data_IF_463343186389
#
_entry.id   IF_463343186389
#
_cell.length_a   1.000
_cell.length_b   1.000
_cell.length_c   1.000
_cell.angle_alpha   90.00
_cell.angle_beta   90.00
_cell.angle_gamma   90.00
#
_symmetry.space_group_name_H-M   'P 1'
#
loop_
_entity.id
_entity.type
_entity.pdbx_description
1 polymer ?
#
# COMPACT_ATOMS: atom_id res chain seq x y z
N UNK A 1 -9.89 -13.44 -4.18
CA UNK A 1 -8.77 -12.50 -4.93
C UNK A 1 -9.01 -11.75 -3.19
N UNK A 2 -7.58 -11.97 -2.42
CA UNK A 2 -7.00 -11.61 -0.94
C UNK A 2 -7.19 -10.29 -0.75
N UNK A 3 -7.80 -9.73 0.25
CA UNK A 3 -8.10 -8.50 0.14
C UNK A 3 -6.33 -7.75 0.54
N UNK A 4 -6.39 -6.66 0.61
CA UNK A 4 -4.98 -6.09 0.98
C UNK A 4 -4.73 -6.03 2.77
N UNK A 5 -6.37 -5.47 2.90
CA UNK A 5 -6.04 -5.95 4.67
C UNK A 5 -5.59 -7.45 5.12
N UNK A 6 -5.95 -8.42 4.61
CA UNK A 6 -5.60 -10.13 4.75
C UNK A 6 -4.69 -10.03 4.60
N UNK A 7 -4.01 -9.88 3.54
CA UNK A 7 -2.28 -9.80 3.01
C UNK A 7 -1.51 -9.37 4.12
N UNK A 8 -1.96 -7.92 4.74
CA UNK A 8 -0.87 -7.02 5.67
C UNK A 8 -1.55 -7.51 6.71
N UNK A 9 -2.29 -8.58 7.09
CA UNK A 9 -2.75 -8.84 8.29
C UNK A 9 -2.27 -10.72 8.85
N UNK A 10 -1.85 -10.90 7.44
CA UNK A 10 -1.11 -12.38 7.32
C UNK A 10 0.37 -11.81 7.59
N UNK A 11 0.95 -11.15 7.15
CA UNK A 11 2.30 -10.85 7.27
C UNK A 11 2.59 -10.60 8.53
N UNK A 12 1.53 -9.56 9.34
CA UNK A 12 1.68 -8.84 10.86
C UNK A 12 1.58 -10.16 11.60
N UNK A 13 0.79 -10.77 11.07
CA UNK A 13 0.37 -12.40 12.03
C UNK A 13 1.70 -13.12 12.32
N UNK A 14 2.21 -13.25 10.85
CA UNK A 14 3.65 -14.12 11.21
C UNK A 14 4.47 -13.72 11.71
N UNK A 15 4.79 -12.49 11.73
CA UNK A 15 6.00 -11.74 12.07
C UNK A 15 5.61 -11.41 13.39
N UNK A 16 4.66 -11.41 14.23
CA UNK A 16 4.35 -11.81 15.75
C UNK A 16 4.81 -13.10 16.13
N UNK A 17 4.25 -14.37 15.63
CA UNK A 17 4.46 -15.53 15.68
C UNK A 17 5.94 -15.79 15.48
N UNK A 18 6.56 -15.71 15.01
CA UNK A 18 8.01 -15.34 15.00
C UNK A 18 8.57 -14.72 15.77
N UNK A 19 8.41 -13.48 16.71
CA UNK A 19 8.87 -13.10 18.09
C UNK A 19 9.35 -11.78 17.18
N UNK A 20 8.49 -11.13 16.62
CA UNK A 20 8.68 -10.15 15.70
C UNK A 20 10.63 -9.59 14.62
N UNK A 21 10.78 -10.58 13.90
CA UNK A 21 12.06 -10.93 13.82
C UNK A 21 11.53 -9.56 12.67
N UNK A 22 13.22 -8.52 12.42
CA UNK A 22 13.38 -7.79 11.43
C UNK A 22 13.55 -7.90 10.41
N UNK A 23 14.02 -9.20 9.56
CA UNK A 23 14.01 -9.77 8.36
C UNK A 23 12.69 -9.75 7.67
N UNK A 24 11.64 -9.71 8.04
CA UNK A 24 10.54 -9.98 8.04
C UNK A 24 9.30 -8.43 7.67
N UNK A 25 9.97 -7.51 8.03
CA UNK A 25 9.23 -6.05 7.93
C UNK A 25 9.25 -6.09 6.78
N UNK A 26 8.35 -5.22 5.92
CA UNK A 26 8.29 -5.76 4.67
C UNK A 26 9.45 -4.15 3.86
N UNK A 27 9.47 -4.74 2.31
CA UNK A 27 10.31 -3.73 2.04
C UNK A 27 10.09 -2.20 1.55
N UNK A 28 10.51 -1.29 1.33
CA UNK A 28 10.33 -0.10 1.16
C UNK A 28 9.06 -0.09 0.11
N UNK A 29 8.81 -0.21 -1.12
CA UNK A 29 7.41 -0.32 -1.51
C UNK A 29 6.19 -0.77 -0.98
N UNK A 30 6.47 -2.02 -0.54
CA UNK A 30 5.25 -2.82 0.15
C UNK A 30 4.80 -2.30 1.83
N UNK A 31 5.93 -1.55 2.30
CA UNK A 31 5.57 -0.52 3.32
C UNK A 31 5.02 0.68 2.97
N UNK A 32 5.24 1.66 1.61
CA UNK A 32 4.61 2.65 1.46
C UNK A 32 3.32 2.50 0.82
N UNK A 33 2.76 1.22 0.49
CA UNK A 33 1.64 0.72 0.07
C UNK A 33 0.82 0.71 1.02
N UNK A 34 1.44 -0.61 2.45
CA UNK A 34 0.71 -0.46 4.06
C UNK A 34 0.41 1.07 4.39
N UNK A 35 1.58 1.93 4.30
CA UNK A 35 0.87 3.31 4.71
C UNK A 35 -0.27 3.69 4.17
N UNK A 36 -0.16 3.87 2.72
CA UNK A 36 -1.13 4.14 2.42
C UNK A 36 -2.53 3.83 2.30
N UNK A 37 -2.73 2.63 2.15
CA UNK A 37 -3.49 1.49 2.76
C UNK A 37 -4.15 1.59 4.59
N UNK A 38 -3.25 2.05 5.33
CA UNK A 38 -3.95 2.55 6.83
C UNK A 38 -4.51 3.78 6.62
N UNK A 39 -3.98 4.42 5.46
CA UNK A 39 -4.31 5.93 5.57
C UNK A 39 -5.89 5.91 4.68
N UNK A 40 -6.81 4.63 4.08
CA UNK A 40 -6.95 4.79 3.03
C UNK A 40 -8.78 4.83 3.43
N UNK A 41 -9.59 4.99 2.36
CA UNK A 41 -11.17 4.97 3.30
C UNK A 41 -11.71 3.27 3.26
N UNK A 42 -10.89 2.48 2.31
CA UNK A 42 -10.77 0.59 2.76
C UNK A 42 -10.62 0.84 4.16
N UNK A 43 -9.21 1.36 4.62
CA UNK A 43 -8.86 0.90 5.95
C UNK A 43 -10.25 1.45 7.18
N UNK A 44 -10.65 2.88 7.08
CA UNK A 44 -11.62 3.56 7.70
C UNK A 44 -12.95 2.70 7.98
N UNK A 45 -13.28 1.53 6.62
CA UNK A 45 -14.57 1.16 6.45
C UNK A 45 -14.59 -0.18 6.93
N UNK A 46 -13.00 -0.97 7.43
CA UNK A 46 -12.82 -2.36 7.16
C UNK A 46 -12.05 -2.23 8.92
N UNK A 47 -11.60 -1.25 9.42
CA UNK A 47 -10.64 -1.57 10.18
C UNK A 47 -9.55 -2.50 10.11
N UNK A 48 -8.53 -2.32 11.07
CA UNK A 48 -8.02 -3.15 10.96
C UNK A 48 -7.08 -3.38 12.42
N UNK A 49 -6.06 -4.86 12.63
CA UNK A 49 -5.93 -5.07 13.72
C UNK A 49 -4.46 -4.52 14.40
N UNK A 50 -4.71 -4.22 15.83
CA UNK A 50 -3.30 -3.49 16.53
C UNK A 50 -2.27 -4.34 15.82
N UNK A 51 -1.85 -5.84 16.20
CA UNK A 51 -0.97 -6.10 15.35
C UNK A 51 -0.21 -5.85 13.69
N UNK A 52 -1.90 -5.11 12.79
CA UNK A 52 -0.81 -4.40 11.51
C UNK A 52 -1.05 -3.31 11.82
N UNK A 53 -1.66 -2.30 12.95
CA UNK A 53 -0.76 -1.16 12.82
C UNK A 53 0.78 -1.16 13.65
N UNK A 54 0.97 -2.34 14.59
CA UNK A 54 2.58 -2.54 15.22
C UNK A 54 3.65 -2.74 13.85
N UNK A 55 3.01 -3.46 13.11
CA UNK A 55 3.78 -4.42 11.70
C UNK A 55 4.22 -3.13 11.06
N UNK A 56 3.22 -1.82 10.66
CA UNK A 56 3.30 -1.15 9.48
C UNK A 56 4.27 0.08 9.90
N UNK A 57 3.81 0.22 11.40
CA UNK A 57 5.04 1.04 12.31
C UNK A 57 6.24 0.74 12.62
N UNK A 58 6.56 -0.45 12.85
CA UNK A 58 7.58 -1.68 12.76
C UNK A 58 8.46 -1.00 11.16
N UNK A 59 8.00 -1.26 10.25
CA UNK A 59 8.33 -1.55 8.76
C UNK A 59 8.53 -0.04 8.16
N UNK A 60 7.65 0.62 8.15
CA UNK A 60 7.75 2.19 8.61
C UNK A 60 9.19 2.85 9.18
N UNK A 61 9.68 2.55 9.84
CA UNK A 61 10.62 2.66 10.91
C UNK A 61 12.09 2.13 10.54
N UNK A 62 11.85 0.39 10.11
CA UNK A 62 13.16 0.27 9.69
C UNK A 62 13.23 0.75 7.49
N UNK A 63 12.51 0.87 7.57
CA UNK A 63 12.48 1.50 5.62
C UNK A 63 13.47 3.00 5.97
N UNK A 64 12.73 3.93 7.15
CA UNK A 64 13.22 4.73 7.78
C UNK A 64 12.61 6.22 6.87
N UNK A 65 12.23 7.35 7.24
CA UNK A 65 11.53 8.71 6.60
C UNK A 65 11.88 8.96 5.42
N UNK A 66 13.40 9.12 5.59
CA UNK A 66 13.82 9.89 4.56
C UNK A 66 14.44 8.75 3.40
N UNK A 67 14.30 7.47 3.49
CA UNK A 67 14.15 7.16 2.34
C UNK A 67 12.34 6.81 1.34
N UNK A 68 11.20 6.96 2.55
CA UNK A 68 10.28 7.09 2.01
C UNK A 68 9.95 8.73 1.56
N UNK A 69 10.17 9.35 1.63
CA UNK A 69 10.44 10.75 1.01
C UNK A 69 11.04 10.99 0.02
N UNK A 70 11.99 10.04 -0.55
CA UNK A 70 13.27 9.86 -1.02
C UNK A 70 12.35 9.03 -2.23
N UNK A 71 11.34 7.72 -1.99
CA UNK A 71 10.65 7.22 -2.90
C UNK A 71 9.34 8.19 -3.46
N UNK A 72 9.08 8.90 -2.88
CA UNK A 72 7.64 9.85 -2.98
C UNK A 72 7.90 11.11 -4.29
N UNK A 73 9.59 11.28 -4.05
CA UNK A 73 9.98 12.27 -5.14
C UNK A 73 10.94 11.57 -6.36
N UNK A 74 10.69 10.25 -6.40
CA UNK A 74 10.89 9.72 -7.74
C UNK A 74 10.07 9.62 -8.52
N UNK A 75 10.15 9.37 -10.03
CA UNK A 75 9.25 9.39 -11.28
C UNK A 75 8.89 8.09 -11.34
N UNK A 76 7.93 7.61 -11.83
CA UNK A 76 7.03 6.16 -12.05
C UNK A 76 6.22 6.69 -13.27
N UNK A 77 5.35 5.49 -13.82
CA UNK A 77 4.74 5.85 -15.06
C UNK A 77 3.45 5.51 -15.12
N UNK A 78 2.53 6.49 -15.07
CA UNK A 78 1.01 5.69 -15.09
C UNK A 78 0.97 4.16 -15.87
N UNK A 79 0.50 3.22 -15.17
CA UNK A 79 0.16 1.71 -16.18
C UNK A 79 -1.32 1.65 -16.89
N UNK A 80 -1.88 3.00 -16.87
CA UNK A 80 -2.89 3.47 -18.11
C UNK A 80 -2.32 4.15 -19.03
N UNK A 81 -1.85 5.18 -18.52
CA UNK A 81 -1.75 6.07 -19.94
C UNK A 81 0.13 6.65 -20.16
N UNK A 82 0.69 5.51 -19.26
CA UNK A 82 2.03 5.86 -19.65
C UNK A 82 2.96 6.82 -19.21
N UNK A 83 2.17 8.13 -18.84
CA UNK A 83 2.70 9.33 -18.70
C UNK A 83 3.22 9.37 -17.24
N UNK A 84 4.34 10.01 -17.14
CA UNK A 84 5.63 9.76 -16.27
C UNK A 84 5.16 11.01 -15.16
N UNK A 85 4.96 10.68 -13.66
CA UNK A 85 4.46 11.65 -12.75
C UNK A 85 5.49 10.94 -10.92
N UNK A 86 5.51 12.29 -10.36
CA UNK A 86 6.48 11.86 -8.78
C UNK A 86 5.14 10.76 -8.33
N UNK A 87 5.86 9.99 -7.75
CA UNK A 87 5.56 8.91 -6.79
C UNK A 87 4.23 9.41 -5.86
N UNK A 88 4.02 10.67 -5.64
CA UNK A 88 3.73 11.31 -4.56
C UNK A 88 1.91 11.57 -5.63
N UNK A 89 1.90 11.72 -6.70
CA UNK A 89 0.67 11.57 -7.54
C UNK A 89 0.38 10.89 -8.17
N UNK A 90 0.60 9.28 -7.39
CA UNK A 90 0.48 8.16 -8.00
C UNK A 90 -0.16 7.22 -7.07
N UNK A 91 -0.94 6.51 -6.80
CA UNK A 91 -1.89 5.52 -6.73
C UNK A 91 -1.59 4.28 -7.06
N UNK A 92 -1.29 3.30 -6.09
CA UNK A 92 -0.73 2.58 -6.24
C UNK A 92 -1.29 0.92 -4.92
N UNK A 93 -1.06 -0.47 -6.60
CA UNK A 93 -1.35 -1.51 -5.99
C UNK A 93 -0.40 -2.53 -5.76
N UNK A 94 -0.75 -3.44 -4.57
CA UNK A 94 -0.26 -4.58 -4.42
C UNK A 94 0.58 -5.52 -5.82
N UNK A 95 -0.22 -5.41 -7.23
CA UNK A 95 0.17 -6.18 -8.40
C UNK A 95 1.53 -4.97 -8.99
N UNK A 96 2.09 -3.82 -8.51
CA UNK A 96 2.70 -3.33 -8.69
C UNK A 96 1.86 -2.11 -10.48
N UNK A 97 1.01 -2.34 -10.49
CA UNK A 97 -0.02 -1.17 -11.19
C UNK A 97 -0.28 0.11 -10.38
N UNK A 98 0.32 1.37 -10.86
CA UNK A 98 0.23 2.53 -10.46
C UNK A 98 -0.42 3.40 -11.57
N UNK A 99 -1.30 4.23 -10.66
CA UNK A 99 -2.38 4.87 -11.84
C UNK A 99 -2.16 6.62 -11.46
N UNK A 100 -2.44 7.48 -12.12
CA UNK A 100 -2.10 8.81 -11.82
C UNK A 100 -3.37 9.13 -11.60
N UNK A 101 -3.19 10.37 -10.75
CA UNK A 101 -4.45 11.22 -10.48
C UNK A 101 -5.91 11.72 -11.25
N UNK A 102 -5.00 11.41 -12.56
CA UNK A 102 -5.95 11.46 -13.31
C UNK A 102 -6.98 10.33 -14.08
N UNK A 103 -6.26 9.24 -13.84
CA UNK A 103 -6.78 7.74 -14.53
C UNK A 103 -7.59 7.17 -13.51
N UNK A 104 -6.81 7.39 -12.70
CA UNK A 104 -7.66 6.72 -11.24
C UNK A 104 -8.89 6.55 -11.36
N UNK A 105 -9.94 7.94 -11.23
CA UNK A 105 -11.11 7.68 -11.75
C UNK A 105 -11.80 6.84 -12.41
N UNK A 106 -11.18 6.68 -13.53
CA UNK A 106 -11.59 5.58 -14.73
C UNK A 106 -11.84 3.97 -13.50
N UNK A 107 -11.60 3.63 -12.24
CA UNK A 107 -11.20 2.57 -11.97
C UNK A 107 -12.12 2.55 -11.01
N UNK A 108 -12.96 1.19 -11.40
CA UNK A 108 -13.59 0.78 -10.41
C UNK A 108 -13.50 0.94 -8.97
N UNK A 109 -15.05 0.89 -8.21
CA UNK A 109 -15.24 0.88 -6.67
C UNK A 109 -14.85 -0.39 -5.75
N UNK A 110 -13.75 -1.14 -5.28
CA UNK A 110 -14.00 -1.90 -4.16
C UNK A 110 -14.57 -2.07 -3.11
N UNK A 111 -15.12 -3.51 -2.86
CA UNK A 111 -16.45 -3.33 -1.81
C UNK A 111 -15.93 -2.60 -0.72
N UNK A 112 -15.00 -2.36 -0.07
CA UNK A 112 -14.55 -1.18 1.10
C UNK A 112 -14.61 0.02 1.00
N UNK A 113 -14.52 0.62 -0.34
CA UNK A 113 -14.79 2.05 -1.01
C UNK A 113 -13.16 2.19 -1.72
N UNK A 114 -12.25 1.41 -1.37
CA UNK A 114 -10.93 1.67 -2.26
C UNK A 114 -11.57 1.67 -3.94
N UNK A 115 -10.27 2.18 -4.67
CA UNK A 115 -10.24 1.95 -6.32
C UNK A 115 -10.23 0.73 -6.71
N UNK A 116 -10.55 0.38 -7.35
CA UNK A 116 -10.38 -0.97 -7.52
C UNK A 116 -9.34 -1.22 -9.01
N UNK A 117 -8.25 -1.96 -8.72
CA UNK A 117 -7.32 -1.82 -9.58
C UNK A 117 -7.88 -3.20 -10.87
N UNK A 118 -7.76 -2.93 -12.40
CA UNK A 118 -7.69 -4.76 -12.95
C UNK A 118 -7.81 -5.32 -13.08
N UNK A 119 -6.48 -5.62 -11.58
CA UNK A 119 -5.98 -7.27 -11.40
C UNK A 119 -7.29 -7.69 -10.15
N UNK A 120 -8.18 -6.79 -9.75
CA UNK A 120 -9.24 -6.73 -8.94
C UNK A 120 -8.89 -6.73 -7.31
N UNK A 121 -7.71 -6.47 -7.22
CA UNK A 121 -7.02 -5.57 -6.08
C UNK A 121 -7.40 -3.95 -5.35
N UNK A 122 -6.76 -3.50 -4.83
CA UNK A 122 -7.50 -2.32 -4.27
C UNK A 122 -6.02 -0.98 -4.13
N UNK A 123 -6.70 0.19 -4.98
CA UNK A 123 -5.60 1.21 -5.33
C UNK A 123 -5.95 2.22 -4.44
N UNK A 124 -4.46 2.26 -3.66
CA UNK A 124 -3.93 3.42 -2.36
C UNK A 124 -3.03 3.93 -2.67
N UNK A 125 -3.06 5.44 -2.23
CA UNK A 125 -2.36 6.95 -2.22
C UNK A 125 -2.93 7.96 -2.26
#
# INVERSE_FOLDING_TARGET
>A
MTSVKEQIEAEAKDWIDRRRDQKMLLNPWATLHAICWVGSDGAKKEGYSENLAEFVAASKLAVGMNKIDQMLNQRDHCSYCGTRFRVENLSLCRCGNVYCYKCIWNLGIHPNGNRACYCGGEVVG
#
